data_IF_390933809313
#
_entry.id   IF_390933809313
#
_cell.length_a   1.000
_cell.length_b   1.000
_cell.length_c   1.000
_cell.angle_alpha   90.00
_cell.angle_beta   90.00
_cell.angle_gamma   90.00
#
_symmetry.space_group_name_H-M   'P 1'
#
loop_
_entity.id
_entity.type
_entity.pdbx_description
1 polymer ?
#
# COMPACT_ATOMS: atom_id res chain seq x y z
N UNK A 1 31.80 -15.94 4.87
CA UNK A 1 31.25 -16.07 5.51
C UNK A 1 31.87 -14.82 6.64
N UNK A 2 31.11 -14.23 7.24
CA UNK A 2 30.99 -13.01 7.83
C UNK A 2 29.28 -12.61 8.44
N UNK A 3 28.81 -13.71 9.88
CA UNK A 3 27.46 -13.74 9.84
C UNK A 3 27.56 -12.45 10.85
N UNK A 4 27.19 -11.16 10.51
CA UNK A 4 26.82 -10.65 11.90
C UNK A 4 25.15 -10.62 12.32
N UNK A 5 25.50 -11.55 13.21
CA UNK A 5 24.34 -11.78 15.00
C UNK A 5 24.01 -10.27 15.18
N UNK A 6 22.22 -10.34 14.69
CA UNK A 6 21.64 -9.52 15.55
C UNK A 6 21.40 -10.14 17.45
N UNK A 7 22.62 -9.17 17.94
CA UNK A 7 22.18 -9.42 19.08
C UNK A 7 20.83 -9.14 19.78
N UNK A 8 19.89 -9.71 20.22
CA UNK A 8 18.52 -9.81 21.14
C UNK A 8 19.06 -9.28 22.19
N UNK A 9 18.70 -8.01 22.46
CA UNK A 9 18.67 -7.36 24.20
C UNK A 9 17.42 -7.82 24.81
N UNK A 10 17.67 -8.72 25.54
CA UNK A 10 16.07 -9.14 26.39
C UNK A 10 15.78 -8.22 26.79
N UNK A 11 14.85 -7.26 27.20
CA UNK A 11 13.87 -6.13 27.58
C UNK A 11 12.48 -7.61 28.42
N UNK A 12 13.24 -7.93 30.02
CA UNK A 12 11.91 -8.62 30.50
C UNK A 12 11.09 -7.33 30.94
N UNK A 13 10.00 -7.58 30.45
CA UNK A 13 8.40 -7.13 31.36
C UNK A 13 7.78 -7.89 30.42
N UNK A 14 6.49 -9.00 31.42
CA UNK A 14 5.76 -9.49 30.62
C UNK A 14 4.35 -8.98 29.95
N UNK A 15 4.26 -10.13 28.65
CA UNK A 15 3.32 -10.21 28.06
C UNK A 15 2.81 -11.49 27.67
N UNK A 16 1.42 -11.59 27.30
CA UNK A 16 1.19 -13.38 27.62
C UNK A 16 0.92 -14.15 26.31
N UNK A 17 1.46 -15.25 26.46
CA UNK A 17 1.59 -16.72 25.35
C UNK A 17 0.71 -16.44 24.11
N UNK A 18 0.70 -16.59 23.31
CA UNK A 18 -0.08 -17.06 22.44
C UNK A 18 -1.52 -17.06 22.19
N UNK A 19 -1.83 -15.70 22.38
CA UNK A 19 -3.26 -15.40 21.56
C UNK A 19 -2.95 -15.67 20.12
N UNK A 20 -3.93 -16.41 19.11
CA UNK A 20 -4.37 -15.95 18.04
C UNK A 20 -4.89 -14.61 17.56
N UNK A 21 -4.38 -13.72 17.44
CA UNK A 21 -4.51 -12.04 16.96
C UNK A 21 -5.44 -12.10 15.95
N UNK A 22 -6.86 -11.88 16.45
CA UNK A 22 -7.88 -11.92 15.55
C UNK A 22 -7.56 -11.20 14.24
N UNK A 23 -8.20 -11.54 13.03
CA UNK A 23 -7.87 -10.33 11.68
C UNK A 23 -9.19 -10.08 11.61
N UNK A 24 -9.70 -9.13 10.33
CA UNK A 24 -10.86 -8.87 10.06
C UNK A 24 -9.94 -8.11 8.66
N UNK A 25 -10.96 -8.92 7.91
CA UNK A 25 -11.19 -8.54 6.28
C UNK A 25 -11.78 -7.17 6.13
N UNK A 26 -11.14 -6.83 5.37
CA UNK A 26 -10.86 -5.14 4.72
C UNK A 26 -10.85 -4.79 3.60
N UNK A 27 -11.21 -4.06 2.60
CA UNK A 27 -10.70 -3.75 1.53
C UNK A 27 -9.43 -2.85 0.98
N UNK A 28 -8.68 -2.65 0.33
CA UNK A 28 -7.72 -1.86 0.08
C UNK A 28 -7.90 -1.21 -1.19
N UNK A 29 -7.98 -0.39 -1.33
CA UNK A 29 -8.13 0.74 -2.78
C UNK A 29 -6.59 1.94 -3.26
N UNK A 30 -6.55 1.56 -4.02
CA UNK A 30 -5.22 2.18 -4.68
C UNK A 30 -5.70 2.71 -5.74
N UNK A 31 -5.31 4.09 -6.06
CA UNK A 31 -5.35 5.04 -6.88
C UNK A 31 -4.26 5.61 -7.31
N UNK A 32 -3.60 5.14 -8.38
CA UNK A 32 -2.40 5.94 -9.12
C UNK A 32 -2.71 7.06 -10.21
N UNK A 33 -2.21 8.24 -10.25
CA UNK A 33 -2.59 9.59 -10.94
C UNK A 33 -1.09 9.69 -11.85
N UNK A 34 -1.33 10.68 -12.76
CA UNK A 34 -0.35 11.31 -13.72
C UNK A 34 -0.53 13.08 -13.78
N UNK A 35 0.21 13.68 -13.14
CA UNK A 35 0.23 14.66 -12.90
C UNK A 35 1.48 15.63 -14.21
N UNK A 36 0.95 16.13 -15.02
CA UNK A 36 1.92 17.06 -15.68
C UNK A 36 2.59 17.65 -15.25
N UNK A 37 3.80 17.71 -16.37
CA UNK A 37 5.61 17.64 -15.50
C UNK A 37 5.89 18.79 -15.06
N UNK A 38 4.78 20.63 -14.48
CA UNK A 38 4.74 21.70 -14.47
C UNK A 38 3.80 22.28 -13.75
N UNK A 39 3.13 21.19 -12.56
CA UNK A 39 2.08 21.59 -11.95
C UNK A 39 3.03 22.17 -10.67
N UNK A 40 2.77 23.41 -10.19
CA UNK A 40 3.29 24.31 -8.94
C UNK A 40 3.14 22.89 -7.66
N UNK A 41 4.00 23.21 -6.44
CA UNK A 41 3.82 22.98 -5.41
C UNK A 41 2.73 22.88 -4.80
N UNK A 42 2.02 23.83 -4.89
CA UNK A 42 0.27 24.41 -4.42
C UNK A 42 -0.21 23.94 -4.96
N UNK A 43 -0.26 23.53 -6.41
CA UNK A 43 -1.33 22.81 -6.80
C UNK A 43 -1.49 21.35 -7.07
N UNK A 44 0.64 20.76 -6.62
CA UNK A 44 -0.21 19.95 -5.98
C UNK A 44 -0.36 19.11 -4.81
N UNK A 45 0.24 20.16 -3.77
CA UNK A 45 -0.59 19.85 -2.12
C UNK A 45 -2.16 20.12 -2.28
N UNK A 46 -2.64 20.95 -3.35
CA UNK A 46 -4.07 21.57 -3.01
C UNK A 46 -4.86 20.34 -3.44
N UNK A 47 -4.33 19.66 -4.75
CA UNK A 47 -5.00 17.97 -5.29
C UNK A 47 -4.91 16.96 -4.13
N UNK A 48 -3.51 16.78 -3.53
CA UNK A 48 -3.31 16.13 -2.82
C UNK A 48 -4.18 16.11 -1.17
N UNK A 49 -4.27 17.18 -0.47
CA UNK A 49 -4.84 18.03 0.58
C UNK A 49 -6.22 17.74 0.22
N UNK A 50 -7.21 17.73 -1.04
CA UNK A 50 -8.55 17.79 -0.92
C UNK A 50 -8.61 16.31 -1.41
N UNK A 51 -7.91 15.24 -2.12
CA UNK A 51 -8.00 13.93 -1.84
C UNK A 51 -7.83 13.14 -0.81
N UNK A 52 -7.02 13.27 0.34
CA UNK A 52 -6.74 13.28 1.66
C UNK A 52 -8.29 13.58 2.26
N UNK A 53 -9.24 14.88 2.57
CA UNK A 53 -9.92 15.09 2.68
C UNK A 53 -11.60 14.09 2.62
N UNK A 54 -11.31 12.86 1.37
CA UNK A 54 -12.77 12.33 1.28
C UNK A 54 -12.44 11.41 2.77
N UNK A 55 -11.58 11.12 3.67
CA UNK A 55 -11.88 10.13 4.56
C UNK A 55 -13.12 10.83 5.85
N UNK A 56 -13.07 12.17 5.80
CA UNK A 56 -14.04 13.02 6.72
C UNK A 56 -15.17 13.22 5.89
N UNK A 57 -15.49 12.92 4.62
CA UNK A 57 -17.24 13.09 4.22
C UNK A 57 -17.48 12.05 3.63
N UNK A 58 -16.71 11.00 3.58
CA UNK A 58 -16.92 9.54 3.31
C UNK A 58 -16.99 9.02 4.47
N UNK A 59 -18.25 7.88 5.01
CA UNK A 59 -18.50 6.64 5.56
C UNK A 59 -17.91 5.58 5.07
N UNK A 60 -17.19 4.77 5.82
CA UNK A 60 -16.26 3.48 5.53
C UNK A 60 -15.12 3.56 4.90
N UNK A 61 -14.44 4.76 4.93
CA UNK A 61 -12.99 5.10 5.02
C UNK A 61 -12.37 5.21 6.00
N UNK A 62 -11.63 4.02 6.07
CA UNK A 62 -10.95 3.77 7.38
C UNK A 62 -9.63 4.54 7.55
N UNK A 63 -8.82 3.82 6.74
CA UNK A 63 -7.24 4.75 6.43
C UNK A 63 -7.59 5.60 4.97
N UNK A 64 -6.42 6.86 5.25
CA UNK A 64 -5.67 6.94 3.35
C UNK A 64 -4.27 7.71 4.14
N UNK A 65 -3.52 7.24 2.67
CA UNK A 65 -2.44 7.19 3.30
C UNK A 65 -1.85 8.01 1.45
N UNK A 66 -1.13 9.19 0.91
CA UNK A 66 -0.88 9.27 -0.22
C UNK A 66 0.40 9.85 -0.34
N UNK A 67 1.07 10.56 -1.97
CA UNK A 67 2.18 10.96 -1.72
C UNK A 67 2.60 10.85 -3.00
N UNK A 68 3.88 11.46 -3.70
CA UNK A 68 4.37 11.87 -5.06
C UNK A 68 5.29 10.64 -4.79
N UNK A 69 4.85 9.11 -6.09
CA UNK A 69 5.92 8.53 -6.06
C UNK A 69 7.46 8.86 -6.81
N UNK A 70 8.62 8.73 -5.75
CA UNK A 70 9.69 9.04 -5.64
C UNK A 70 10.77 8.61 -7.61
N UNK A 71 10.25 6.75 -7.44
CA UNK A 71 11.01 6.07 -8.80
C UNK A 71 10.19 6.35 -10.17
N UNK A 72 11.20 7.01 -11.59
CA UNK A 72 10.43 6.40 -12.30
C UNK A 72 10.22 4.74 -12.79
N UNK A 73 8.41 4.96 -13.47
CA UNK A 73 7.81 3.73 -13.54
C UNK A 73 7.53 3.82 -14.85
N UNK A 74 7.25 2.31 -15.69
CA UNK A 74 6.79 2.09 -17.08
C UNK A 74 5.37 3.11 -17.13
N UNK A 75 4.25 3.29 -16.68
CA UNK A 75 3.15 3.60 -16.69
C UNK A 75 3.27 5.16 -16.56
N UNK A 76 4.16 5.75 -16.35
CA UNK A 76 4.42 7.15 -15.90
C UNK A 76 3.76 7.57 -14.75
N UNK A 77 3.22 6.87 -13.77
CA UNK A 77 2.39 7.19 -12.71
C UNK A 77 3.38 7.51 -11.72
N UNK A 78 2.92 9.09 -11.48
CA UNK A 78 3.46 10.37 -10.99
C UNK A 78 3.21 10.60 -9.38
N UNK A 79 1.94 9.80 -8.92
CA UNK A 79 1.18 9.88 -7.60
C UNK A 79 0.71 8.74 -7.28
N UNK A 80 -0.07 8.33 -6.11
CA UNK A 80 -0.35 7.52 -6.04
C UNK A 80 -0.99 7.78 -3.98
N UNK A 81 -2.50 7.04 -4.07
CA UNK A 81 -3.48 7.40 -3.37
C UNK A 81 -3.67 5.71 -2.65
N UNK A 82 -3.27 5.33 -1.41
CA UNK A 82 -4.13 4.34 -0.57
C UNK A 82 -5.10 4.90 0.35
N UNK A 83 -6.34 4.05 -0.01
CA UNK A 83 -7.67 4.04 0.98
C UNK A 83 -7.68 2.45 1.49
N UNK A 84 -8.01 2.49 2.44
CA UNK A 84 -8.83 1.36 3.58
C UNK A 84 -10.29 1.49 3.54
N UNK A 85 -10.96 0.45 3.38
CA UNK A 85 -12.40 0.16 3.53
C UNK A 85 -12.59 -0.87 4.07
N UNK A 86 -13.79 -0.23 4.84
CA UNK A 86 -14.35 -1.66 5.47
C UNK A 86 -14.76 -2.53 4.98
N UNK A 87 -15.81 -2.55 4.01
CA UNK A 87 -16.25 -3.38 2.98
C UNK A 87 -16.14 -3.45 1.87
N UNK A 88 -16.61 -4.05 0.39
CA UNK A 88 -15.92 -3.70 -0.92
C UNK A 88 -17.54 -2.53 -1.24
N UNK A 89 -18.73 -2.78 -0.98
CA UNK A 89 -19.77 -1.85 -1.08
C UNK A 89 -19.57 -0.63 -0.46
N UNK A 90 -18.57 -0.20 0.22
CA UNK A 90 -17.98 1.09 0.46
C UNK A 90 -17.18 1.39 -0.39
N UNK A 91 -16.35 1.06 -1.40
CA UNK A 91 -15.90 1.24 -2.56
C UNK A 91 -16.77 2.18 -3.99
N UNK A 92 -18.11 0.82 -4.06
CA UNK A 92 -18.96 1.62 -4.71
C UNK A 92 -20.01 3.23 -4.64
N UNK A 93 -19.79 3.02 -3.27
CA UNK A 93 -20.36 4.25 -2.55
C UNK A 93 -19.75 5.31 -2.66
N UNK A 94 -18.40 5.40 -2.75
CA UNK A 94 -16.58 6.17 -2.84
C UNK A 94 -16.63 6.74 -4.53
N UNK A 95 -17.11 5.89 -5.57
CA UNK A 95 -16.72 5.68 -7.14
C UNK A 95 -17.93 6.69 -7.30
N UNK A 96 -19.25 6.33 -6.99
CA UNK A 96 -20.46 7.19 -7.13
C UNK A 96 -20.46 8.39 -6.23
N UNK A 97 -19.89 8.98 -5.46
CA UNK A 97 -20.00 9.81 -4.46
C UNK A 97 -19.82 11.78 -5.16
N UNK A 98 -20.76 11.91 -5.13
CA UNK A 98 -20.79 13.45 -5.66
C UNK A 98 -19.98 14.99 -5.10
N UNK A 99 -19.19 14.03 -3.88
CA UNK A 99 -18.06 14.47 -3.18
C UNK A 99 -16.82 14.38 -3.80
N UNK A 100 -16.67 13.22 -3.96
CA UNK A 100 -15.32 12.35 -4.97
C UNK A 100 -15.25 13.07 -5.89
N UNK A 101 -16.33 12.76 -7.10
CA UNK A 101 -16.35 13.65 -8.49
C UNK A 101 -15.91 15.11 -8.60
N UNK A 102 -16.72 15.74 -7.07
CA UNK A 102 -16.11 16.95 -7.24
C UNK A 102 -14.79 17.61 -7.27
N UNK A 103 -13.91 16.48 -6.36
CA UNK A 103 -12.63 16.36 -6.56
C UNK A 103 -11.80 16.33 -7.95
N UNK A 104 -12.57 15.27 -8.46
CA UNK A 104 -11.98 14.91 -9.43
C UNK A 104 -11.79 16.21 -10.73
N UNK A 105 -12.83 16.40 -10.67
CA UNK A 105 -13.43 18.01 -11.16
C UNK A 105 -12.33 19.01 -11.15
N UNK A 106 -12.25 19.15 -10.05
CA UNK A 106 -11.97 20.69 -9.44
C UNK A 106 -10.68 20.72 -9.22
N UNK A 107 -9.60 19.65 -8.67
CA UNK A 107 -8.44 19.22 -8.03
C UNK A 107 -8.01 18.53 -8.51
N UNK A 108 -8.21 17.64 -9.13
CA UNK A 108 -7.22 16.52 -10.02
C UNK A 108 -7.04 16.40 -11.31
N UNK A 109 -8.28 16.51 -12.50
CA UNK A 109 -8.65 17.00 -14.18
C UNK A 109 -7.77 18.08 -14.59
N UNK A 110 -7.72 19.49 -13.79
CA UNK A 110 -6.92 20.40 -13.94
C UNK A 110 -5.68 20.19 -14.31
N UNK A 111 -4.65 19.62 -13.39
CA UNK A 111 -3.21 18.77 -12.87
C UNK A 111 -3.00 17.72 -13.08
N UNK A 112 -3.75 16.88 -13.61
CA UNK A 112 -3.66 15.79 -14.18
C UNK A 112 -3.47 15.65 -15.89
N UNK A 113 -3.27 14.65 -16.00
CA UNK A 113 -3.05 13.75 -17.34
C UNK A 113 -3.53 12.67 -17.76
N UNK A 114 -4.85 11.97 -18.66
CA UNK A 114 -4.95 10.82 -19.13
C UNK A 114 -6.00 10.28 -17.55
N UNK A 115 -6.68 9.13 -17.95
CA UNK A 115 -7.70 8.53 -16.65
C UNK A 115 -6.49 8.00 -15.60
N UNK A 116 -7.22 7.63 -14.35
CA UNK A 116 -6.87 7.21 -13.01
C UNK A 116 -6.93 6.11 -13.40
N UNK A 117 -5.73 5.21 -12.73
CA UNK A 117 -5.82 3.81 -12.75
C UNK A 117 -6.16 3.43 -11.44
N UNK A 118 -7.20 2.85 -10.90
CA UNK A 118 -7.33 2.09 -9.55
C UNK A 118 -7.39 1.17 -9.08
N UNK A 119 -6.58 0.05 -8.39
CA UNK A 119 -6.64 -1.76 -8.04
C UNK A 119 -7.12 -1.63 -6.59
N UNK A 120 -8.90 -2.32 -6.58
CA UNK A 120 -8.88 -2.92 -5.54
C UNK A 120 -8.55 -4.45 -5.51
N UNK A 121 -8.47 -4.67 -4.04
CA UNK A 121 -7.96 -5.76 -3.56
C UNK A 121 -8.73 -5.97 -2.02
N UNK A 122 -9.06 -7.31 -1.65
CA UNK A 122 -9.59 -7.96 -0.29
C UNK A 122 -8.06 -8.35 0.75
N UNK A 123 -7.57 -7.99 1.62
CA UNK A 123 -6.71 -8.20 2.51
C UNK A 123 -7.12 -8.21 4.33
N UNK A 124 -6.49 -8.92 4.94
CA UNK A 124 -6.62 -9.04 6.39
C UNK A 124 -5.46 -8.17 7.16
N UNK A 125 -6.05 -7.85 8.11
CA UNK A 125 -5.43 -6.46 9.27
C UNK A 125 -5.93 -7.00 10.35
N UNK A 126 -5.27 -7.00 11.39
CA UNK A 126 -5.80 -7.50 13.10
C UNK A 126 -6.85 -6.24 13.61
N UNK A 127 -7.62 -6.86 14.25
CA UNK A 127 -9.12 -7.02 14.12
C UNK A 127 -8.60 -5.38 15.34
N UNK A 128 -7.74 -4.57 15.69
CA UNK A 128 -7.91 -3.35 16.41
C UNK A 128 -8.16 -2.13 15.65
N UNK A 129 -7.65 -1.24 16.54
CA UNK A 129 -8.15 0.22 16.25
C UNK A 129 -7.16 0.64 15.34
N UNK A 130 -5.73 1.17 16.31
CA UNK A 130 -4.13 1.24 15.63
C UNK A 130 -4.27 0.40 13.75
N UNK A 131 -4.11 -0.72 14.22
CA UNK A 131 -3.81 -1.33 12.81
C UNK A 131 -5.19 -1.19 11.68
N UNK A 132 -6.56 -1.26 12.07
CA UNK A 132 -7.49 -1.22 11.28
C UNK A 132 -7.63 0.29 11.05
N UNK A 133 -7.39 1.50 11.66
CA UNK A 133 -7.41 3.25 11.08
C UNK A 133 -6.00 3.81 10.99
N UNK A 134 -5.03 3.20 11.08
CA UNK A 134 -3.78 3.20 10.80
C UNK A 134 -2.95 5.10 11.01
N UNK A 135 -3.83 4.78 12.82
CA UNK A 135 -3.79 5.81 13.61
C UNK A 135 -2.32 5.66 14.56
N UNK A 136 -1.96 6.59 15.10
CA UNK A 136 -0.34 6.61 16.06
C UNK A 136 0.87 7.22 14.90
N UNK A 137 1.98 7.01 16.00
CA UNK A 137 2.92 7.95 15.97
C UNK A 137 3.86 6.82 14.47
N UNK A 138 3.82 5.73 14.31
CA UNK A 138 4.46 5.19 13.35
C UNK A 138 3.98 4.81 11.89
N UNK A 139 2.66 5.69 12.22
CA UNK A 139 1.75 6.03 10.89
C UNK A 139 1.43 7.08 10.18
N UNK A 140 1.75 8.45 10.92
CA UNK A 140 2.52 9.49 10.87
C UNK A 140 3.12 10.22 9.47
N UNK A 141 4.23 9.37 9.42
CA UNK A 141 5.28 9.29 8.57
C UNK A 141 5.91 7.93 8.07
N UNK A 142 6.48 8.20 7.03
CA UNK A 142 7.41 6.73 6.79
C UNK A 142 6.80 6.76 5.30
N UNK A 143 7.10 5.53 4.21
CA UNK A 143 7.06 4.79 2.91
C UNK A 143 6.07 3.71 3.18
N UNK A 144 5.20 4.21 2.05
CA UNK A 144 4.23 3.31 1.62
C UNK A 144 4.91 2.45 -0.03
N UNK A 145 4.92 1.01 0.30
CA UNK A 145 5.44 0.28 -0.88
C UNK A 145 4.38 -0.44 -1.48
N UNK A 146 4.05 -0.47 -2.66
CA UNK A 146 3.01 -1.37 -2.92
C UNK A 146 3.39 -2.01 -3.99
N UNK A 147 2.98 -3.01 -4.39
CA UNK A 147 3.37 -4.44 -5.23
C UNK A 147 1.94 -4.72 -5.42
N UNK A 148 2.05 -4.83 -6.80
CA UNK A 148 0.76 -4.92 -7.60
C UNK A 148 1.46 -6.62 -8.38
N UNK A 149 0.95 -7.36 -8.79
CA UNK A 149 1.38 -8.57 -9.18
C UNK A 149 -0.13 -9.34 -10.17
N UNK A 150 0.60 -9.61 -11.40
CA UNK A 150 -0.42 -10.24 -12.74
C UNK A 150 0.44 -11.77 -12.59
N UNK A 151 0.03 -13.02 -11.71
CA UNK A 151 0.63 -14.37 -12.24
C UNK A 151 -0.08 -14.65 -13.99
N UNK A 152 1.13 -15.76 -14.36
CA UNK A 152 0.57 -16.05 -15.33
C UNK A 152 -1.05 -17.13 -15.60
N UNK A 153 -1.39 -17.08 -16.65
CA UNK A 153 -2.23 -18.26 -16.70
C UNK A 153 -2.53 -19.48 -16.00
N UNK A 154 -0.89 -19.90 -16.71
CA UNK A 154 -1.05 -21.01 -16.81
C UNK A 154 0.01 -21.88 -15.20
N UNK A 155 -0.06 -20.74 -14.14
CA UNK A 155 0.43 -20.83 -13.10
C UNK A 155 -0.71 -21.40 -12.38
N UNK A 156 -0.26 -22.81 -11.85
CA UNK A 156 -0.73 -24.03 -10.72
C UNK A 156 -1.23 -22.97 -9.63
N UNK A 157 -2.52 -23.38 -8.79
CA UNK A 157 -2.35 -22.88 -7.86
C UNK A 157 -1.87 -22.86 -6.83
N UNK A 158 -1.37 -23.84 -6.65
CA UNK A 158 0.24 -24.30 -5.52
C UNK A 158 0.88 -23.33 -5.76
N UNK A 159 1.68 -23.04 -7.32
CA UNK A 159 2.54 -21.89 -7.34
C UNK A 159 2.58 -20.59 -6.52
N UNK A 160 0.80 -20.39 -7.55
CA UNK A 160 0.63 -18.88 -6.39
C UNK A 160 0.63 -18.96 -5.05
N UNK A 161 -0.25 -19.82 -4.53
CA UNK A 161 -0.16 -19.84 -2.99
C UNK A 161 1.39 -20.31 -2.12
N UNK A 162 2.22 -20.80 -3.04
CA UNK A 162 3.45 -20.62 -2.30
C UNK A 162 4.52 -19.47 -2.45
N UNK A 163 4.07 -18.70 -3.29
CA UNK A 163 4.51 -17.52 -3.60
C UNK A 163 3.53 -16.36 -2.80
N UNK A 164 2.84 -16.48 -2.58
CA UNK A 164 2.29 -15.49 -1.87
C UNK A 164 2.57 -15.92 0.11
N UNK A 165 2.78 -17.35 -0.06
CA UNK A 165 2.91 -17.64 1.68
C UNK A 165 4.32 -17.30 1.42
N UNK A 166 5.63 -16.96 0.57
CA UNK A 166 6.63 -17.02 0.80
C UNK A 166 7.08 -15.39 1.21
N UNK A 167 6.54 -14.54 0.24
CA UNK A 167 6.24 -13.10 0.61
C UNK A 167 5.82 -12.72 2.02
N UNK A 168 4.87 -13.44 2.55
CA UNK A 168 3.79 -13.34 3.48
C UNK A 168 4.95 -13.95 4.95
N UNK A 169 5.61 -14.83 4.59
CA UNK A 169 6.95 -15.33 5.65
C UNK A 169 7.76 -14.36 5.38
N UNK A 170 8.43 -13.94 4.67
CA UNK A 170 9.48 -12.84 4.11
C UNK A 170 8.98 -12.00 5.41
N UNK A 171 8.06 -11.03 4.65
CA UNK A 171 7.26 -9.91 5.79
C UNK A 171 7.53 -9.66 7.26
N UNK A 172 6.45 -11.74 7.47
CA UNK A 172 7.38 -11.81 8.96
C UNK A 172 8.39 -11.82 9.75
N UNK A 173 9.14 -11.84 8.63
CA UNK A 173 10.90 -12.13 9.14
C UNK A 173 11.66 -10.89 9.39
N UNK A 174 11.03 -10.13 8.23
CA UNK A 174 11.16 -8.43 8.73
C UNK A 174 10.75 -7.33 9.36
N UNK A 175 9.64 -7.81 9.94
CA UNK A 175 8.81 -7.61 10.98
C UNK A 175 9.51 -6.02 11.91
N UNK A 176 10.35 -6.30 12.26
CA UNK A 176 11.36 -5.21 13.08
C UNK A 176 11.81 -3.87 11.82
N UNK A 177 11.16 -4.06 10.96
CA UNK A 177 11.65 -2.70 10.18
C UNK A 177 10.38 -2.63 9.36
N UNK A 178 9.06 -2.98 9.46
CA UNK A 178 7.77 -3.12 8.97
C UNK A 178 7.09 -2.75 9.83
N UNK A 179 6.12 -1.47 9.60
CA UNK A 179 4.92 -0.85 10.81
C UNK A 179 3.61 -1.95 10.33
N UNK A 180 3.71 -1.98 9.07
CA UNK A 180 2.55 -2.91 8.70
C UNK A 180 2.33 -3.44 7.35
N UNK A 181 1.83 -4.59 7.41
CA UNK A 181 1.64 -5.24 5.89
C UNK A 181 0.07 -5.54 5.77
N UNK A 182 -0.16 -5.26 4.58
CA UNK A 182 -1.64 -6.39 4.26
C UNK A 182 -0.97 -6.73 2.40
N UNK A 183 -1.73 -8.33 2.33
CA UNK A 183 -2.18 -8.51 1.47
C UNK A 183 -2.29 -9.22 0.70
N UNK A 184 -3.41 -9.70 -0.69
CA UNK A 184 -4.48 -10.58 -0.90
C UNK A 184 -4.37 -10.21 -2.36
N UNK A 185 -5.59 -10.57 -2.59
CA UNK A 185 -6.56 -10.98 -3.93
C UNK A 185 -7.34 -9.63 -4.68
N UNK A 186 -6.44 -9.12 -5.88
CA UNK A 186 -7.79 -8.32 -6.75
C UNK A 186 -9.03 -8.43 -6.53
N UNK A 187 -9.99 -7.70 -6.40
CA UNK A 187 -11.86 -7.92 -6.84
C UNK A 187 -12.09 -8.23 -8.33
N UNK A 188 -11.31 -7.00 -9.12
CA UNK A 188 -11.59 -7.10 -10.31
C UNK A 188 -10.35 -6.95 -11.11
N UNK A 189 -10.46 -7.99 -12.41
CA UNK A 189 -9.21 -7.71 -12.90
C UNK A 189 -9.01 -7.02 -14.14
N UNK A 190 -9.90 -5.77 -14.44
CA UNK A 190 -9.54 -5.06 -15.12
C UNK A 190 -8.22 -4.53 -15.42
N UNK A 191 -7.76 -3.98 -14.65
CA UNK A 191 -6.56 -3.71 -14.22
C UNK A 191 -5.27 -4.30 -14.65
N UNK A 192 -5.82 -5.74 -15.03
CA UNK A 192 -4.96 -6.82 -15.01
C UNK A 192 -3.71 -7.07 -14.24
N UNK A 193 -4.33 -6.84 -12.99
CA UNK A 193 -3.40 -7.27 -11.90
C UNK A 193 -4.93 -8.22 -11.01
N UNK A 194 -3.96 -9.55 -10.31
CA UNK A 194 -4.90 -10.34 -9.63
C UNK A 194 -4.47 -10.67 -8.14
N UNK A 195 -3.17 -9.95 -8.05
CA UNK A 195 -2.36 -10.14 -6.35
C UNK A 195 -1.87 -8.30 -5.97
N UNK A 196 -2.91 -7.75 -4.59
CA UNK A 196 -1.70 -6.62 -4.31
C UNK A 196 -1.19 -6.32 -2.81
N UNK A 197 -0.10 -5.85 -2.65
CA UNK A 197 0.35 -6.08 -1.26
C UNK A 197 0.84 -3.87 -1.31
N UNK A 198 0.69 -4.15 0.35
CA UNK A 198 0.92 -2.57 0.60
C UNK A 198 1.75 -2.73 2.00
N UNK A 199 3.10 -2.50 2.03
CA UNK A 199 3.53 -2.34 3.07
C UNK A 199 4.26 -1.05 3.56
N UNK A 200 3.68 -0.73 4.61
CA UNK A 200 4.30 0.32 5.59
C UNK A 200 5.64 0.30 6.14
N UNK A 201 6.67 1.18 5.50
CA UNK A 201 8.10 1.04 6.24
C UNK A 201 8.27 2.50 7.20
N UNK A 202 8.71 2.40 8.30
CA UNK A 202 9.05 3.81 8.96
C UNK A 202 9.85 4.60 8.48
N UNK A 203 10.95 4.27 7.20
CA UNK A 203 11.93 5.25 6.53
C UNK A 203 11.73 4.58 5.34
N UNK A 204 12.68 5.49 4.25
CA UNK A 204 13.40 5.08 2.59
C UNK A 204 14.36 3.82 3.07
N UNK A 205 15.32 4.35 4.26
CA UNK A 205 15.93 3.31 4.21
C UNK A 205 15.87 1.79 4.92
N UNK A 206 14.70 1.66 5.49
CA UNK A 206 14.22 0.34 6.22
C UNK A 206 13.61 -0.37 4.60
N UNK A 207 12.88 0.77 3.57
CA UNK A 207 12.45 0.11 2.15
C UNK A 207 13.79 -0.40 1.84
N UNK A 208 14.57 0.54 1.50
CA UNK A 208 15.81 -0.37 1.27
C UNK A 208 16.25 -1.66 1.07
N UNK A 209 16.50 -1.45 2.71
CA UNK A 209 17.40 -2.88 3.64
C UNK A 209 16.32 -3.77 2.91
N UNK A 210 15.08 -4.02 3.20
CA UNK A 210 13.87 -4.92 2.11
C UNK A 210 13.97 -5.41 0.88
N UNK A 211 14.56 -4.43 -0.16
CA UNK A 211 14.50 -4.77 -1.59
C UNK A 211 15.56 -5.53 -1.91
N UNK A 212 16.66 -4.42 -1.14
CA UNK A 212 18.47 -5.19 -1.49
C UNK A 212 18.67 -6.45 -0.96
N UNK A 213 17.87 -6.73 0.47
CA UNK A 213 18.28 -8.09 0.85
C UNK A 213 18.22 -8.87 0.49
N UNK A 214 18.84 -9.98 0.17
CA UNK A 214 19.52 -11.43 -0.89
C UNK A 214 17.87 -12.27 0.21
N UNK A 215 17.18 -12.07 0.97
CA UNK A 215 15.79 -12.97 0.73
C UNK A 215 14.59 -12.25 0.37
N UNK A 216 14.83 -11.15 0.27
CA UNK A 216 13.57 -10.22 -0.98
C UNK A 216 14.07 -10.59 -2.68
N UNK A 217 15.07 -11.02 -2.87
CA UNK A 217 15.74 -10.86 -4.03
C UNK A 217 15.56 -12.88 -4.21
N UNK A 218 16.00 -13.48 -3.74
CA UNK A 218 15.98 -15.03 -4.14
C UNK A 218 14.32 -15.12 -3.69
N UNK A 219 13.73 -14.73 -2.86
CA UNK A 219 12.30 -15.01 -2.97
C UNK A 219 11.60 -14.77 -4.49
N UNK A 220 11.80 -13.49 -4.87
CA UNK A 220 11.65 -12.91 -6.19
C UNK A 220 11.75 -13.96 -7.35
N UNK A 221 13.07 -14.48 -7.51
CA UNK A 221 13.69 -14.95 -8.66
C UNK A 221 13.41 -16.39 -8.33
N UNK A 222 12.65 -17.21 -7.10
CA UNK A 222 12.83 -18.82 -7.21
C UNK A 222 11.00 -18.74 -7.25
N UNK A 223 10.24 -17.67 -6.77
CA UNK A 223 8.76 -17.96 -6.29
C UNK A 223 8.18 -17.09 -7.43
N UNK A 224 8.40 -15.69 -7.72
CA UNK A 224 7.76 -15.11 -8.32
C UNK A 224 7.57 -15.25 -9.52
N UNK A 225 9.44 -14.84 -10.22
CA UNK A 225 9.79 -14.68 -11.52
C UNK A 225 9.55 -15.77 -12.49
N UNK A 226 9.14 -16.80 -11.66
CA UNK A 226 8.36 -18.05 -12.64
C UNK A 226 7.15 -18.38 -13.12
N UNK A 227 6.22 -17.39 -12.44
CA UNK A 227 4.66 -17.32 -12.49
C UNK A 227 4.30 -16.15 -12.60
N UNK A 228 4.99 -14.75 -12.83
CA UNK A 228 4.30 -13.66 -12.69
C UNK A 228 4.82 -13.29 -14.03
N UNK A 229 3.56 -12.80 -15.12
CA UNK A 229 3.10 -12.28 -16.00
C UNK A 229 4.02 -11.04 -16.51
N UNK A 230 2.85 -9.56 -14.97
CA UNK A 230 3.53 -8.37 -14.78
C UNK A 230 3.75 -8.07 -13.63
N UNK A 231 4.51 -6.88 -13.32
CA UNK A 231 4.14 -6.49 -11.83
C UNK A 231 4.45 -5.14 -11.91
N UNK A 232 4.47 -4.49 -10.77
CA UNK A 232 4.20 -2.81 -10.35
C UNK A 232 5.06 -3.07 -8.67
N UNK A 233 6.05 -2.09 -9.18
CA UNK A 233 6.69 -2.13 -7.32
C UNK A 233 6.50 -0.45 -7.96
N UNK A 234 5.95 0.41 -6.61
CA UNK A 234 5.51 1.45 -6.43
C UNK A 234 6.43 1.97 -4.91
N UNK A 235 6.67 3.13 -4.94
CA UNK A 235 6.59 3.51 -2.99
C UNK A 235 6.29 4.98 -3.49
N UNK A 236 6.05 5.17 -2.33
CA UNK A 236 6.09 7.19 -2.37
C UNK A 236 6.61 7.20 -0.55
N UNK A 237 7.00 8.43 -0.40
CA UNK A 237 6.52 8.81 1.07
C UNK A 237 6.02 9.03 1.38
N UNK A 238 5.04 9.07 2.60
CA UNK A 238 3.84 9.78 2.75
C UNK A 238 3.52 11.38 3.49
N UNK A 239 2.68 11.95 2.15
CA UNK A 239 2.37 13.01 2.77
C UNK A 239 1.70 13.76 4.20
N UNK A 240 2.61 14.66 4.69
CA UNK A 240 2.22 15.05 5.87
C UNK A 240 0.73 16.01 5.36
N UNK A 241 -0.07 15.18 5.08
CA UNK A 241 -1.64 16.18 5.11
C UNK A 241 -1.88 16.46 6.31
N UNK A 242 -2.49 17.93 6.02
CA UNK A 242 -3.08 18.24 7.27
C UNK A 242 -2.67 19.18 8.38
N UNK A 243 -1.11 19.42 8.09
CA UNK A 243 -0.06 20.27 8.81
C UNK A 243 -0.43 21.58 8.73
N UNK A 244 -1.15 21.94 7.54
CA UNK A 244 -2.17 23.39 8.35
C UNK A 244 -3.71 23.52 8.09
N UNK A 245 -3.62 22.72 9.63
CA UNK A 245 -5.05 22.75 10.40
C UNK A 245 -5.10 23.87 10.91
N UNK A 246 -5.48 25.36 10.28
CA UNK A 246 -5.90 26.63 11.29
C UNK A 246 -4.66 27.77 10.72
#
# INVERSE_FOLDING_TARGET
MILSTCRVLESSNGAPSGGLVKKRKIVEHIIFLRAKPNISDAEEKDMLDYLYTSQYQMRGILAVSLGRIEDPNSENFTHAVFMRFQQKEDIAKFQSSAYYSKILDERVKPVSYGSSVSVDFESEVEDDIIPLFRRGEDFNYGVEFMLLISFLETASQEARDDASSSLQRLISQCSSFIVQATSGCCLDSENGYNHGAVIRFPSFDDLKLFRESMEYKDMWASKLHPIVEKSLELHFTVDPVGNQLM
#
